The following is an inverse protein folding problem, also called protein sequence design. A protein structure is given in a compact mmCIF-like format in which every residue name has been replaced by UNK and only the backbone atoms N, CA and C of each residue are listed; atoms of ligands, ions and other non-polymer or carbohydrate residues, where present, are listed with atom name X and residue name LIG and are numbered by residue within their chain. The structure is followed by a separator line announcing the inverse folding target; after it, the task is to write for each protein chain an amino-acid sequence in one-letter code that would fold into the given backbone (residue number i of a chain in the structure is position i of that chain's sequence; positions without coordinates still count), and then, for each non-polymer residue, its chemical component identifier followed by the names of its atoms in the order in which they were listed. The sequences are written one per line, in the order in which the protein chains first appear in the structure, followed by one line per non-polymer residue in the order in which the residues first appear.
data_IF_612505217287
#
_entry.id   IF_612505217287
#
_cell.length_a   1.000
_cell.length_b   1.000
_cell.length_c   1.000
_cell.angle_alpha   90.00
_cell.angle_beta   90.00
_cell.angle_gamma   90.00
#
_symmetry.space_group_name_H-M   'P 1'
#
loop_
_entity.id
_entity.type
_entity.pdbx_description
1 polymer ?
#
# COMPACT_ATOMS: atom_id res chain seq x y z
N UNK A 1 15.45 -6.45 -0.31
CA UNK A 1 14.30 -6.97 -0.29
C UNK A 1 14.56 -8.08 -1.15
N UNK A 2 13.93 -9.42 -0.97
CA UNK A 2 13.73 -9.97 -2.58
C UNK A 2 12.59 -9.90 -2.74
N UNK A 3 11.40 -10.23 -4.24
CA UNK A 3 10.26 -10.73 -4.60
C UNK A 3 9.88 -11.93 -4.48
N UNK A 4 8.74 -12.74 -4.11
CA UNK A 4 8.12 -13.60 -3.77
C UNK A 4 8.47 -14.30 -5.39
N UNK A 5 8.29 -15.58 -5.66
CA UNK A 5 8.41 -16.77 -7.21
C UNK A 5 7.03 -17.54 -7.00
N UNK A 6 6.83 -17.22 -7.93
CA UNK A 6 5.98 -18.81 -8.36
C UNK A 6 6.07 -19.51 -9.25
N UNK A 7 5.90 -20.66 -8.92
CA UNK A 7 5.96 -21.73 -10.09
C UNK A 7 4.69 -22.56 -10.53
N UNK A 8 4.39 -22.14 -11.80
CA UNK A 8 3.40 -22.11 -12.61
C UNK A 8 3.45 -23.50 -13.93
N UNK A 9 4.84 -24.55 -13.22
CA UNK A 9 4.89 -25.38 -13.79
C UNK A 9 4.00 -26.79 -13.41
N UNK A 10 3.89 -26.69 -11.85
CA UNK A 10 2.99 -27.62 -11.27
C UNK A 10 1.64 -26.88 -10.56
N UNK A 11 0.48 -27.75 -10.35
CA UNK A 11 -1.19 -27.53 -10.09
C UNK A 11 -0.82 -28.31 -8.59
N UNK A 12 -1.45 -27.44 -7.44
CA UNK A 12 -1.27 -25.88 -7.05
C UNK A 12 -0.08 -25.61 -7.55
N UNK A 13 0.17 -24.20 -7.87
CA UNK A 13 1.82 -23.64 -8.10
C UNK A 13 2.55 -23.57 -6.77
N UNK A 14 3.60 -24.08 -6.72
CA UNK A 14 4.42 -23.52 -5.49
C UNK A 14 4.82 -22.06 -5.72
N UNK A 15 4.51 -21.39 -4.35
CA UNK A 15 5.00 -20.51 -4.21
C UNK A 15 6.03 -20.20 -3.15
N UNK A 16 7.22 -19.36 -3.10
CA UNK A 16 8.30 -19.20 -2.79
C UNK A 16 8.30 -18.02 -1.93
N UNK A 17 8.02 -17.84 -0.76
CA UNK A 17 8.07 -16.58 0.11
C UNK A 17 9.35 -16.09 0.40
N UNK A 18 9.87 -14.97 0.30
CA UNK A 18 11.05 -15.23 1.28
C UNK A 18 11.04 -14.33 2.96
N UNK A 19 11.69 -15.11 4.04
CA UNK A 19 11.34 -14.83 5.21
C UNK A 19 11.61 -13.45 5.51
N UNK A 20 12.31 -12.69 4.85
CA UNK A 20 12.06 -11.31 5.18
C UNK A 20 11.22 -10.47 4.21
N UNK A 21 10.00 -10.14 4.13
CA UNK A 21 9.04 -10.31 2.81
C UNK A 21 8.19 -9.01 3.64
N UNK A 22 7.95 -7.96 2.22
CA UNK A 22 7.16 -7.12 2.15
C UNK A 22 6.38 -7.00 1.40
N UNK A 23 4.66 -6.58 1.14
CA UNK A 23 4.16 -7.08 0.12
C UNK A 23 4.06 -6.11 -1.10
N UNK A 24 4.32 -4.76 -0.45
CA UNK A 24 4.17 -3.61 -1.40
C UNK A 24 6.01 -3.53 -2.05
N UNK A 25 7.20 -4.04 -1.16
CA UNK A 25 7.71 -4.03 -1.86
C UNK A 25 8.24 -4.76 -3.35
N UNK A 26 7.13 -6.44 -2.81
CA UNK A 26 7.44 -7.08 -4.39
C UNK A 26 6.47 -6.42 -5.36
N UNK A 27 4.96 -6.17 -5.09
CA UNK A 27 4.25 -5.51 -5.85
C UNK A 27 4.57 -4.48 -6.60
N UNK A 28 5.77 -3.74 -6.08
CA UNK A 28 6.42 -2.57 -6.65
C UNK A 28 7.56 -3.38 -7.69
N UNK A 29 8.38 -4.18 -6.97
CA UNK A 29 9.56 -4.43 -8.13
C UNK A 29 9.14 -5.38 -9.20
N UNK A 30 7.91 -5.85 -9.45
CA UNK A 30 7.36 -6.06 -9.87
C UNK A 30 6.77 -5.45 -11.47
N UNK A 31 6.90 -4.14 -11.60
CA UNK A 31 6.82 -3.13 -12.12
C UNK A 31 7.83 -2.40 -12.30
N UNK A 32 8.79 -2.83 -11.54
CA UNK A 32 10.44 -1.81 -12.06
C UNK A 32 10.90 -2.05 -13.09
N UNK A 33 10.42 -2.31 -14.31
CA UNK A 33 10.76 -2.85 -15.36
C UNK A 33 9.80 -1.76 -16.86
N UNK A 34 8.70 -1.58 -15.73
CA UNK A 34 7.79 -0.18 -16.59
C UNK A 34 7.54 0.87 -15.68
N UNK A 35 8.34 1.94 -15.65
CA UNK A 35 8.69 2.76 -14.63
C UNK A 35 7.17 4.25 -15.75
N UNK A 36 7.41 4.04 -16.85
CA UNK A 36 6.74 5.28 -17.54
C UNK A 36 5.25 4.66 -18.50
N UNK A 37 5.00 3.70 -17.56
CA UNK A 37 3.86 2.84 -18.52
C UNK A 37 2.70 3.39 -17.12
N UNK A 38 1.55 4.00 -17.80
CA UNK A 38 0.60 4.43 -16.84
C UNK A 38 -0.03 3.04 -15.87
N UNK A 39 -0.31 3.16 -14.32
CA UNK A 39 -0.55 2.46 -13.36
C UNK A 39 -1.93 2.69 -13.40
N UNK A 40 -2.34 3.96 -13.01
CA UNK A 40 -3.43 4.67 -12.20
C UNK A 40 -4.26 6.01 -13.67
N UNK A 41 -5.46 6.08 -13.97
CA UNK A 41 -6.30 6.97 -14.05
C UNK A 41 -7.64 7.53 -13.65
N UNK A 42 -7.30 8.60 -12.90
CA UNK A 42 -8.47 8.86 -12.57
C UNK A 42 -9.40 9.66 -13.51
N UNK A 43 -10.92 8.39 -13.66
CA UNK A 43 -11.61 9.13 -15.03
C UNK A 43 -12.36 10.12 -14.60
N UNK A 44 -13.23 10.88 -13.62
CA UNK A 44 -13.28 11.79 -13.06
C UNK A 44 -12.42 13.19 -14.25
N UNK A 45 -10.86 12.92 -13.43
CA UNK A 45 -10.12 14.48 -13.82
C UNK A 45 -9.33 14.47 -15.05
N UNK A 46 -9.58 12.72 -15.00
CA UNK A 46 -8.15 12.24 -16.04
C UNK A 46 -6.43 12.46 -15.74
N UNK A 47 -6.53 12.66 -14.51
CA UNK A 47 -5.39 12.86 -13.80
C UNK A 47 -4.41 11.32 -13.92
N UNK A 48 -3.16 11.07 -14.27
CA UNK A 48 -2.35 9.87 -14.21
C UNK A 48 -1.38 9.66 -13.07
N UNK A 49 -1.01 8.38 -13.28
CA UNK A 49 0.23 8.29 -12.12
C UNK A 49 0.77 6.76 -12.37
N UNK A 50 2.14 6.87 -12.77
CA UNK A 50 2.84 5.52 -13.56
C UNK A 50 3.52 5.04 -12.69
N UNK A 51 3.70 3.87 -13.36
CA UNK A 51 4.44 2.77 -12.19
C UNK A 51 5.68 3.52 -11.83
N UNK A 52 6.32 4.26 -12.40
CA UNK A 52 7.23 4.84 -11.41
C UNK A 52 7.41 5.99 -10.23
N UNK A 53 5.93 6.54 -10.40
CA UNK A 53 5.83 7.57 -9.32
C UNK A 53 4.93 7.26 -8.64
N UNK A 54 4.11 5.74 -8.65
CA UNK A 54 4.01 5.50 -7.40
C UNK A 54 4.95 4.57 -6.37
N UNK A 55 5.91 3.88 -7.20
CA UNK A 55 6.83 3.78 -6.28
C UNK A 55 8.09 4.70 -5.45
N UNK A 56 7.83 5.80 -6.37
CA UNK A 56 8.99 6.78 -5.73
C UNK A 56 8.23 7.10 -4.59
N UNK A 57 6.56 7.97 -4.83
CA UNK A 57 5.73 8.17 -4.07
C UNK A 57 5.66 7.38 -2.76
N UNK A 58 5.33 6.17 -2.94
CA UNK A 58 5.11 5.09 -1.71
C UNK A 58 6.17 5.10 -0.90
N UNK A 59 7.55 5.06 -1.61
CA UNK A 59 8.56 5.24 -0.92
C UNK A 59 8.73 6.41 -0.14
N UNK A 60 8.40 7.46 -0.29
CA UNK A 60 8.82 8.55 0.20
C UNK A 60 7.35 8.61 1.20
N UNK A 61 6.04 8.01 1.26
CA UNK A 61 5.33 8.19 2.38
C UNK A 61 6.05 7.44 3.30
N UNK A 62 6.37 6.33 3.14
CA UNK A 62 7.15 5.51 4.13
C UNK A 62 7.79 6.25 4.43
N UNK A 63 8.99 6.91 3.97
CA UNK A 63 10.03 7.60 5.04
C UNK A 63 9.34 8.82 5.70
N UNK A 64 8.61 9.15 5.37
CA UNK A 64 7.73 9.73 6.18
C UNK A 64 6.79 9.37 7.52
N UNK A 65 6.38 8.54 7.25
CA UNK A 65 5.88 7.63 8.58
C UNK A 65 6.71 7.54 9.53
N UNK A 66 8.15 6.90 8.93
CA UNK A 66 9.52 6.43 9.74
C UNK A 66 9.33 7.77 10.35
N UNK A 67 9.90 8.93 9.93
CA UNK A 67 9.99 10.00 10.53
C UNK A 67 9.14 10.77 11.20
N UNK A 68 7.96 10.33 11.17
CA UNK A 68 7.23 10.83 12.51
C UNK A 68 7.21 9.97 13.72
N UNK A 69 8.30 8.84 13.51
CA UNK A 69 8.47 7.86 14.65
C UNK A 69 6.77 6.41 15.04
N UNK A 70 6.44 6.45 13.64
CA UNK A 70 5.39 5.36 13.33
C UNK A 70 6.49 3.65 13.44
N UNK A 71 6.41 2.84 14.26
CA UNK A 71 7.08 1.60 14.59
C UNK A 71 6.27 1.05 14.06
N UNK A 72 7.27 -0.39 13.27
CA UNK A 72 6.43 -1.69 12.51
C UNK A 72 5.22 -1.84 13.50
N UNK A 73 4.47 -2.51 12.88
CA UNK A 73 3.12 -3.25 13.50
C UNK A 73 1.97 -2.17 14.07
N UNK A 74 2.53 -0.71 14.05
CA UNK A 74 1.28 0.16 14.09
C UNK A 74 0.37 0.22 13.31
N UNK A 75 -1.05 0.78 13.61
CA UNK A 75 -1.76 1.04 12.21
C UNK A 75 -2.44 2.36 12.23
N UNK A 76 -2.55 2.81 10.92
CA UNK A 76 -3.01 3.51 10.42
C UNK A 76 -4.31 3.73 10.04
N UNK A 77 -5.33 4.28 9.92
CA UNK A 77 -7.17 4.41 9.33
C UNK A 77 -6.70 5.39 8.17
N UNK A 78 -6.87 4.93 6.90
CA UNK A 78 -6.57 5.63 5.99
C UNK A 78 -8.51 5.98 5.29
N UNK A 79 -8.72 7.08 5.65
CA UNK A 79 -10.17 7.36 5.16
C UNK A 79 -9.84 8.44 4.24
N UNK A 80 -10.07 7.74 2.52
CA UNK A 80 -9.39 8.98 1.97
C UNK A 80 -10.57 8.91 0.60
N UNK A 81 -10.56 9.37 -0.52
CA UNK A 81 -10.95 9.56 -1.81
C UNK A 81 -10.59 8.37 -2.53
N UNK A 82 -11.27 7.53 -3.45
CA UNK A 82 -10.65 7.16 -4.54
C UNK A 82 -10.07 7.45 -5.66
N UNK A 83 -8.69 8.37 -5.50
CA UNK A 83 -7.44 8.86 -6.28
C UNK A 83 -6.45 8.21 -6.52
N UNK A 84 -5.64 8.20 -7.59
CA UNK A 84 -4.81 7.97 -7.74
C UNK A 84 -3.53 7.49 -6.25
N UNK A 85 -3.68 8.98 -5.26
CA UNK A 85 -2.88 8.97 -4.73
C UNK A 85 -3.28 7.72 -3.21
N UNK A 86 -4.64 7.27 -3.63
CA UNK A 86 -4.88 6.24 -2.26
C UNK A 86 -3.88 4.79 -2.62
N UNK A 87 -3.82 4.04 -3.51
CA UNK A 87 -2.57 2.64 -3.84
C UNK A 87 -0.94 3.27 -2.97
N UNK A 88 -1.01 4.37 -3.53
CA UNK A 88 0.45 5.24 -2.97
C UNK A 88 0.09 5.10 -1.25
N UNK A 89 -0.40 5.64 -0.59
CA UNK A 89 -0.33 5.96 0.82
C UNK A 89 -0.67 4.29 1.18
N UNK A 90 -1.58 3.59 0.66
CA UNK A 90 -1.48 2.20 0.96
C UNK A 90 -0.69 1.23 1.10
N UNK A 91 0.38 1.52 -0.05
CA UNK A 91 1.70 0.62 -0.08
C UNK A 91 2.76 1.17 0.62
N UNK A 92 2.90 2.17 0.84
CA UNK A 92 3.80 3.71 1.49
C UNK A 92 3.46 2.76 3.07
N UNK A 93 2.62 2.41 3.49
CA UNK A 93 2.13 2.13 5.09
C UNK A 93 2.97 0.80 5.06
N UNK A 94 2.65 -0.11 4.77
CA UNK A 94 3.13 -1.41 4.37
C UNK A 94 4.66 -1.51 4.16
N UNK A 95 4.93 -0.33 3.21
CA UNK A 95 6.75 -0.56 2.86
C UNK A 95 7.18 0.23 4.55
N UNK A 96 6.52 0.95 5.40
CA UNK A 96 7.29 1.52 6.34
C UNK A 96 6.52 0.51 7.63
N UNK A 97 5.98 -0.89 7.28
CA UNK A 97 5.76 -1.77 8.27
C UNK A 97 4.64 -1.33 9.00
N UNK A 98 4.00 -0.42 8.76
CA UNK A 98 2.84 0.07 9.34
C UNK A 98 1.45 -0.62 8.73
N UNK A 99 0.22 -1.06 9.51
CA UNK A 99 -0.67 -2.10 9.17
C UNK A 99 -1.40 -0.69 8.80
N UNK A 100 -2.15 -0.76 7.32
CA UNK A 100 -3.05 0.27 6.90
C UNK A 100 -4.43 0.15 6.99
N UNK A 101 -5.86 0.26 7.42
CA UNK A 101 -6.54 0.07 8.10
C UNK A 101 -7.88 1.02 6.91
N UNK A 102 -7.93 0.62 5.82
CA UNK A 102 -8.53 0.85 4.56
C UNK A 102 -10.46 1.08 5.71
N UNK A 103 -10.72 2.44 5.32
CA UNK A 103 -12.10 2.99 5.92
C UNK A 103 -12.90 3.71 4.48
N UNK A 104 -14.16 3.46 4.24
CA UNK A 104 -14.70 3.94 3.55
C UNK A 104 -15.26 5.65 3.91
N UNK A 105 -15.20 6.80 3.26
CA UNK A 105 -15.63 8.09 3.64
C UNK A 105 -16.63 8.06 3.44
N UNK A 106 -17.65 7.82 3.27
CA UNK A 106 -19.25 7.50 3.61
C UNK A 106 -19.88 6.62 4.55
N UNK A 107 -18.63 5.85 5.56
CA UNK A 107 -19.19 5.46 6.79
C UNK A 107 -19.84 6.68 7.67
N UNK A 108 -20.42 6.15 8.80
CA UNK A 108 -21.20 6.80 9.90
C UNK A 108 -20.23 7.17 10.85
N UNK A 109 -20.23 8.44 11.80
CA UNK A 109 -19.44 8.58 12.89
C UNK A 109 -19.47 7.42 13.79
N UNK A 110 -20.10 6.44 13.80
CA UNK A 110 -20.29 5.42 14.66
C UNK A 110 -19.48 4.37 14.19
N UNK A 111 -19.35 4.08 12.96
CA UNK A 111 -18.70 3.12 12.29
C UNK A 111 -17.21 3.25 12.67
N UNK A 112 -16.90 4.55 11.95
CA UNK A 112 -15.34 4.68 12.25
C UNK A 112 -15.33 5.06 13.59
N UNK A 113 -15.62 4.97 14.84
CA UNK A 113 -15.58 5.11 16.29
C UNK A 113 -15.54 3.59 16.66
N UNK A 114 -16.25 2.50 16.19
CA UNK A 114 -16.18 1.28 15.91
C UNK A 114 -14.70 0.80 15.67
N UNK A 115 -14.47 1.52 14.20
CA UNK A 115 -13.13 0.86 13.88
C UNK A 115 -11.69 1.35 14.56
N UNK A 116 -12.10 2.83 14.68
CA UNK A 116 -10.87 2.93 15.67
C UNK A 116 -10.61 2.34 16.69
N UNK A 117 -11.65 2.20 17.61
CA UNK A 117 -11.59 0.99 18.68
C UNK A 117 -11.15 -0.20 18.82
N UNK A 118 -11.39 -0.90 17.83
CA UNK A 118 -11.50 -2.60 17.07
C UNK A 118 -9.71 -2.49 17.00
N UNK A 119 -9.55 -1.47 15.99
CA UNK A 119 -8.08 -1.72 15.11
C UNK A 119 -7.34 -1.17 16.33
N UNK A 120 -7.09 -0.41 17.06
CA UNK A 120 -6.47 0.49 17.37
C UNK A 120 -5.26 1.75 16.96
N UNK A 121 -5.92 2.10 15.89
CA UNK A 121 -5.12 2.61 15.12
C UNK A 121 -4.86 3.90 15.98
N UNK A 122 -3.51 4.68 15.67
CA UNK A 122 -2.46 5.84 16.51
C UNK A 122 -2.39 6.68 15.50
N UNK A 123 -3.06 6.70 13.86
CA UNK A 123 -2.77 8.19 13.07
C UNK A 123 -3.88 7.69 11.99
#
# INVERSE_FOLDING_TARGET
MQASRADHSVSPPLVDIPRDYNAAHDLLERNAGRPEKTAFINAATGEQLRFGEVTEQAHRFANALRGLGFAPETRILLAMLDTPQWPVAFLGCILAGVVPVAANTLLTTQDFDFMLRDSRAQG
#
